data_IF_850959558181
#
_entry.id   IF_850959558181
#
_cell.length_a   1.000
_cell.length_b   1.000
_cell.length_c   1.000
_cell.angle_alpha   90.00
_cell.angle_beta   90.00
_cell.angle_gamma   90.00
#
_symmetry.space_group_name_H-M   'P 1'
#
loop_
_entity.id
_entity.type
_entity.pdbx_description
1 polymer ?
#
# COMPACT_ATOMS: atom_id res chain seq x y z
N UNK A 1 9.34 1.61 -2.10
CA UNK A 1 7.92 2.29 -2.60
C UNK A 1 7.36 2.40 -0.80
N UNK A 2 7.13 3.38 -0.78
CA UNK A 2 6.61 4.10 0.95
C UNK A 2 5.47 4.11 0.97
N UNK A 3 4.75 3.02 1.69
CA UNK A 3 3.23 3.21 2.13
C UNK A 3 3.31 3.43 3.43
N UNK A 4 2.14 3.92 4.18
CA UNK A 4 1.74 4.03 5.05
C UNK A 4 0.89 3.44 6.01
N UNK A 5 1.39 2.42 7.03
CA UNK A 5 1.04 1.28 7.76
C UNK A 5 -0.45 2.09 8.50
N UNK A 6 -1.08 2.18 8.40
CA UNK A 6 -2.33 2.91 9.82
C UNK A 6 -1.79 2.09 11.17
N UNK A 7 -1.70 0.65 11.11
CA UNK A 7 -1.54 0.23 12.65
C UNK A 7 0.05 0.31 13.44
N UNK A 8 0.99 0.74 12.31
CA UNK A 8 2.63 1.32 12.70
C UNK A 8 2.30 3.12 13.10
N UNK A 9 1.72 3.72 12.24
CA UNK A 9 1.25 5.04 12.08
C UNK A 9 2.61 5.74 11.65
N UNK A 10 3.15 5.17 11.03
CA UNK A 10 4.48 5.26 10.05
C UNK A 10 4.61 5.20 8.97
N UNK A 11 5.63 5.85 8.21
CA UNK A 11 5.67 5.25 6.33
C UNK A 11 6.90 4.23 6.61
N UNK A 12 6.38 3.28 5.78
CA UNK A 12 6.92 1.93 6.00
C UNK A 12 7.12 1.51 4.37
N UNK A 13 7.96 0.82 3.92
CA UNK A 13 8.28 -0.08 2.82
C UNK A 13 7.47 -0.96 2.74
N UNK A 14 6.17 -1.03 1.53
CA UNK A 14 5.54 -2.06 1.00
C UNK A 14 6.19 -3.03 0.30
N UNK A 15 6.78 -4.59 1.02
CA UNK A 15 6.94 -5.82 0.87
C UNK A 15 5.88 -5.87 -0.34
N UNK A 16 6.47 -6.41 -1.39
CA UNK A 16 5.95 -6.93 -2.30
C UNK A 16 4.36 -5.90 -3.20
N UNK A 17 4.70 -4.80 -3.52
CA UNK A 17 3.87 -3.93 -4.16
C UNK A 17 3.28 -4.34 -5.51
N UNK A 18 1.97 -4.74 -5.16
CA UNK A 18 1.15 -5.19 -6.63
C UNK A 18 0.48 -3.85 -7.26
N UNK A 19 0.28 -3.59 -8.38
CA UNK A 19 -0.72 -2.47 -8.87
C UNK A 19 -2.23 -3.24 -8.78
N UNK A 20 -2.97 -2.61 -8.36
CA UNK A 20 -4.24 -2.96 -8.01
C UNK A 20 -5.16 -1.80 -8.30
N UNK A 21 -6.08 -1.76 -9.44
CA UNK A 21 -7.25 -0.81 -9.56
C UNK A 21 -8.81 -1.23 -8.77
N UNK A 22 -8.59 -0.55 -7.44
CA UNK A 22 -10.17 -0.91 -6.98
C UNK A 22 -11.25 -0.42 -7.77
N UNK A 23 -12.54 -1.09 -7.41
CA UNK A 23 -13.85 -0.81 -7.88
C UNK A 23 -14.24 0.60 -7.76
N UNK A 24 -13.75 1.50 -7.06
CA UNK A 24 -13.91 2.85 -8.27
C UNK A 24 -13.32 2.99 -9.50
N UNK A 25 -12.58 2.31 -10.08
CA UNK A 25 -11.79 2.74 -11.21
C UNK A 25 -10.63 3.91 -10.43
N UNK A 26 -10.02 3.59 -9.93
CA UNK A 26 -8.63 4.02 -8.82
C UNK A 26 -7.79 2.84 -9.07
N UNK A 27 -6.68 3.58 -9.51
CA UNK A 27 -5.72 2.51 -9.46
C UNK A 27 -4.94 3.22 -8.35
N UNK A 28 -4.10 1.66 -7.51
CA UNK A 28 -3.85 1.58 -6.00
C UNK A 28 -2.50 0.42 -6.42
N UNK A 29 -1.53 0.81 -5.16
CA UNK A 29 -0.58 -0.19 -4.88
C UNK A 29 -1.07 -0.73 -4.05
N UNK A 30 -0.98 -1.97 -3.85
CA UNK A 30 -1.59 -2.98 -2.19
C UNK A 30 -0.21 -3.45 -1.99
N UNK A 31 0.47 -3.62 -1.14
CA UNK A 31 1.42 -4.36 -0.37
C UNK A 31 1.00 -4.96 1.11
N UNK A 32 2.57 -5.47 1.25
CA UNK A 32 2.51 -5.72 2.56
C UNK A 32 3.43 -5.24 3.96
N UNK A 33 3.02 -4.62 5.10
CA UNK A 33 3.92 -3.98 6.05
C UNK A 33 4.96 -5.17 6.48
N UNK A 34 5.88 -5.09 6.62
CA UNK A 34 7.27 -6.19 6.63
C UNK A 34 7.04 -5.99 8.00
N UNK A 35 6.77 -4.71 8.98
CA UNK A 35 6.85 -4.70 10.73
C UNK A 35 4.99 -5.28 11.23
N UNK A 36 4.57 -5.44 10.43
CA UNK A 36 3.35 -5.74 11.43
C UNK A 36 2.25 -6.92 10.53
N UNK A 37 2.90 -7.21 9.39
CA UNK A 37 2.19 -7.86 7.94
C UNK A 37 1.05 -7.87 7.80
N UNK A 38 0.38 -6.68 8.02
CA UNK A 38 -0.77 -6.04 7.03
C UNK A 38 -1.09 -5.70 6.28
N UNK A 39 -1.47 -5.49 5.03
CA UNK A 39 -1.65 -5.26 3.76
C UNK A 39 -1.86 -3.72 3.91
N UNK A 40 -0.91 -3.09 3.18
CA UNK A 40 -0.87 -1.40 2.85
C UNK A 40 -1.30 -1.49 1.58
N UNK A 41 -2.30 -0.66 1.71
CA UNK A 41 -2.96 0.01 0.38
C UNK A 41 -2.31 1.46 0.16
N UNK A 42 -1.72 2.23 -0.76
CA UNK A 42 -1.09 3.11 -1.38
C UNK A 42 -2.25 4.05 -2.20
N UNK A 43 -3.10 4.87 -2.05
CA UNK A 43 -3.90 5.34 -2.68
C UNK A 43 -3.17 6.39 -3.63
N UNK A 44 -2.33 5.97 -4.56
CA UNK A 44 -2.09 7.12 -5.54
C UNK A 44 -2.52 6.76 -6.82
N UNK A 45 -1.83 7.75 -7.74
CA UNK A 45 -1.92 7.47 -9.27
C UNK A 45 -0.92 6.49 -9.54
N UNK A 46 -1.76 5.45 -10.29
CA UNK A 46 -0.96 4.93 -10.66
C UNK A 46 -0.09 5.37 -12.03
N UNK A 47 1.51 5.75 -11.50
CA UNK A 47 2.50 5.95 -12.51
C UNK A 47 2.88 4.95 -13.40
#
# INVERSE_FOLDING_TARGET
MVGYCFKCQAPCDMSAPQPVTLKNGRPASQGTCPKCGQKVVRLGRAA
#
